data_IF_763718143972
#
_entry.id   IF_763718143972
#
_cell.length_a   1.000
_cell.length_b   1.000
_cell.length_c   1.000
_cell.angle_alpha   90.00
_cell.angle_beta   90.00
_cell.angle_gamma   90.00
#
_symmetry.space_group_name_H-M   'P 1'
#
loop_
_entity.id
_entity.type
_entity.pdbx_description
1 polymer ?
#
# COMPACT_ATOMS: atom_id res chain seq x y z
N UNK A 1 -13.52 -5.43 8.13
CA UNK A 1 -12.58 -4.38 8.42
C UNK A 1 -11.31 -4.19 7.32
N UNK A 2 -11.53 -3.20 6.41
CA UNK A 2 -10.21 -3.27 5.21
C UNK A 2 -9.25 -1.86 5.19
N UNK A 3 -8.26 -2.06 4.68
CA UNK A 3 -7.15 -0.87 4.92
C UNK A 3 -6.68 -0.45 3.36
N UNK A 4 -7.00 0.89 3.57
CA UNK A 4 -5.71 1.88 2.80
C UNK A 4 -4.55 1.81 3.21
N UNK A 5 -3.42 2.10 2.42
CA UNK A 5 -2.16 1.94 2.72
C UNK A 5 -1.23 2.68 1.38
N UNK A 6 0.27 3.70 2.12
CA UNK A 6 0.62 4.14 1.45
C UNK A 6 2.02 3.55 2.18
N UNK A 7 2.52 3.06 0.81
CA UNK A 7 4.01 2.49 1.29
C UNK A 7 5.40 3.89 0.36
N UNK A 8 6.00 4.25 1.24
CA UNK A 8 7.08 4.91 0.70
C UNK A 8 8.47 4.07 0.32
N UNK A 9 9.04 3.70 -1.14
CA UNK A 9 9.93 3.47 -1.57
C UNK A 9 11.13 3.74 -1.33
N UNK A 10 12.06 3.65 -0.15
CA UNK A 10 13.50 4.48 0.26
C UNK A 10 14.35 4.09 -1.28
N UNK A 11 14.43 3.24 -2.12
CA UNK A 11 14.87 3.36 -2.81
C UNK A 11 15.06 4.17 -4.14
N UNK A 12 13.28 4.70 -4.87
CA UNK A 12 13.02 5.62 -5.43
C UNK A 12 12.54 6.65 -4.76
N UNK A 13 12.17 6.97 -3.54
CA UNK A 13 11.18 8.09 -2.99
C UNK A 13 10.35 8.37 -3.20
N UNK A 14 9.52 7.20 -3.76
CA UNK A 14 8.14 7.46 -4.82
C UNK A 14 7.08 6.63 -3.82
N UNK A 15 6.30 6.88 -4.01
CA UNK A 15 4.95 5.87 -3.15
C UNK A 15 4.91 5.07 -3.85
N UNK A 16 3.98 4.32 -3.38
CA UNK A 16 2.88 2.98 -3.74
C UNK A 16 1.91 2.67 -2.79
N UNK A 17 0.66 3.10 -3.19
CA UNK A 17 -0.88 3.32 -2.62
C UNK A 17 -1.47 1.65 -3.23
N UNK A 18 -1.92 1.23 -2.43
CA UNK A 18 -3.16 0.19 -2.41
C UNK A 18 -3.89 0.22 -0.92
N UNK A 19 -4.75 -1.41 -1.21
CA UNK A 19 -5.51 -1.76 -0.43
C UNK A 19 -5.69 -2.89 -0.06
N UNK A 20 -5.50 -3.71 1.53
CA UNK A 20 -5.60 -4.70 1.72
C UNK A 20 -5.96 -5.08 3.17
N UNK A 21 -6.65 -6.44 2.96
CA UNK A 21 -7.41 -6.78 4.74
C UNK A 21 -6.28 -6.91 5.43
N UNK A 22 -5.25 -7.28 5.36
CA UNK A 22 -4.25 -7.55 6.15
C UNK A 22 -2.91 -6.63 6.21
N UNK A 23 -2.85 -5.27 6.09
CA UNK A 23 -1.75 -4.24 5.89
C UNK A 23 -0.02 -5.05 6.23
N UNK A 24 0.12 -5.86 7.35
CA UNK A 24 1.63 -6.16 7.51
C UNK A 24 2.02 -7.85 6.77
N UNK A 25 1.14 -8.47 6.50
CA UNK A 25 1.31 -9.52 5.33
C UNK A 25 1.59 -8.91 4.15
N UNK A 26 0.68 -7.85 3.75
CA UNK A 26 1.05 -7.22 2.39
C UNK A 26 2.00 -6.72 2.10
N UNK A 27 2.66 -5.67 2.99
CA UNK A 27 3.73 -5.15 3.75
C UNK A 27 5.22 -5.82 3.67
N UNK A 28 5.18 -7.01 4.21
CA UNK A 28 6.12 -8.02 3.75
C UNK A 28 6.32 -8.48 2.27
N UNK A 29 5.12 -8.92 2.15
CA UNK A 29 5.46 -9.27 0.49
C UNK A 29 6.10 -8.49 -0.30
N UNK A 30 5.20 -6.85 -0.38
CA UNK A 30 6.27 -5.91 -1.05
C UNK A 30 7.31 -6.29 -0.73
N UNK A 31 8.10 -6.10 0.51
CA UNK A 31 9.46 -6.30 1.24
C UNK A 31 10.20 -7.27 0.49
N UNK A 32 9.81 -8.10 0.89
CA UNK A 32 10.30 -9.60 -0.05
C UNK A 32 10.26 -9.79 -1.47
N UNK A 33 9.72 -8.43 -2.17
CA UNK A 33 9.91 -9.10 -3.45
C UNK A 33 8.76 -10.00 -4.11
N UNK A 34 8.04 -10.46 -3.39
CA UNK A 34 6.89 -11.51 -4.23
C UNK A 34 5.36 -10.96 -5.00
N UNK A 35 5.40 -9.38 -4.88
CA UNK A 35 4.91 -8.51 -6.04
C UNK A 35 5.89 -8.21 -7.07
N UNK A 36 4.95 -8.47 -8.32
CA UNK A 36 6.06 -8.68 -9.41
C UNK A 36 6.33 -6.71 -10.04
N UNK A 37 4.86 -5.81 -9.76
CA UNK A 37 4.97 -4.49 -9.82
C UNK A 37 5.82 -3.37 -9.44
N UNK A 38 6.16 -4.23 -7.97
CA UNK A 38 6.97 -3.40 -6.85
C UNK A 38 8.30 -3.66 -6.09
N UNK A 39 8.66 -5.23 -7.15
CA UNK A 39 9.46 -6.01 -6.83
C UNK A 39 10.65 -5.62 -6.67
N UNK A 40 10.85 -4.58 -8.03
CA UNK A 40 11.98 -3.57 -8.03
C UNK A 40 12.47 -2.61 -7.37
N UNK A 41 11.40 -1.79 -6.34
CA UNK A 41 11.23 -0.66 -5.70
C UNK A 41 11.53 -1.16 -4.25
N UNK A 42 11.99 -2.44 -3.56
CA UNK A 42 12.22 -2.27 -2.60
C UNK A 42 13.65 -1.88 -2.22
N UNK A 43 13.92 -1.47 -0.65
CA UNK A 43 12.59 -1.61 0.60
C UNK A 43 11.64 -0.38 0.72
N UNK A 44 10.94 -1.04 1.27
CA UNK A 44 9.59 0.22 1.12
C UNK A 44 9.02 0.24 2.87
N UNK A 45 8.72 1.48 3.47
CA UNK A 45 8.44 2.00 4.76
C UNK A 45 6.83 1.92 4.53
N UNK A 46 6.29 1.57 5.80
CA UNK A 46 4.64 2.28 5.40
C UNK A 46 4.82 3.48 6.48
N UNK A 47 4.41 4.36 5.66
CA UNK A 47 3.90 6.06 6.22
C UNK A 47 2.91 6.03 5.92
N UNK A 48 1.67 5.18 5.94
CA UNK A 48 0.63 5.97 6.24
C UNK A 48 -0.54 4.77 5.74
N UNK A 49 -1.30 4.44 6.77
CA UNK A 49 -2.63 3.65 6.21
C UNK A 49 -3.89 4.05 7.09
N UNK A 50 -5.00 3.89 6.72
CA UNK A 50 -6.32 3.81 7.18
C UNK A 50 -7.44 2.98 7.02
N UNK A 51 -8.33 2.47 8.44
CA UNK A 51 -9.15 1.49 8.62
C UNK A 51 -10.48 1.83 8.31
N UNK A 52 -10.72 1.34 7.00
CA UNK A 52 -12.27 1.21 6.58
C UNK A 52 -13.51 0.22 6.94
N UNK A 53 -14.44 -0.03 7.72
CA UNK A 53 -15.35 -0.70 7.92
C UNK A 53 -15.93 -1.66 6.29
N UNK A 54 -16.35 -0.42 5.41
CA UNK A 54 -16.57 -1.49 4.53
C UNK A 54 -15.69 -1.45 3.04
N UNK A 55 -15.51 -1.98 2.21
CA UNK A 55 -14.18 -2.19 1.15
C UNK A 55 -14.63 -1.16 0.18
N UNK A 56 -15.50 -0.84 -0.01
CA UNK A 56 -16.24 0.44 -0.57
C UNK A 56 -15.15 2.16 -0.63
N UNK A 57 -15.61 2.19 1.00
CA UNK A 57 -15.01 3.25 0.98
C UNK A 57 -13.37 2.95 1.21
N UNK A 58 -13.12 2.33 1.29
CA UNK A 58 -11.09 1.86 1.33
C UNK A 58 -10.81 1.90 -0.26
N UNK A 59 -11.57 1.05 -1.48
CA UNK A 59 -11.43 1.59 -2.77
C UNK A 59 -11.54 3.01 -3.07
N UNK A 60 -12.67 3.41 -2.96
CA UNK A 60 -12.97 5.53 -3.14
C UNK A 60 -12.01 5.60 -2.79
N UNK A 61 -11.32 5.71 -1.52
CA UNK A 61 -10.12 6.18 -0.52
C UNK A 61 -8.94 5.97 -1.27
N UNK A 62 -8.62 4.62 -1.81
CA UNK A 62 -7.24 4.29 -2.43
C UNK A 62 -7.43 5.40 -4.32
N UNK A 63 -8.16 5.38 -4.66
CA UNK A 63 -8.56 5.97 -5.99
C UNK A 63 -8.73 7.56 -5.64
N UNK A 64 -8.97 8.25 -4.75
CA UNK A 64 -8.68 9.76 -4.63
C UNK A 64 -7.50 9.97 -3.89
N UNK A 65 -6.64 9.06 -3.63
CA UNK A 65 -5.10 9.24 -3.40
C UNK A 65 -4.25 8.80 -4.30
N UNK A 66 -4.55 8.06 -5.04
CA UNK A 66 -3.62 7.92 -6.93
C UNK A 66 -4.15 9.36 -7.57
N UNK A 67 -4.79 10.04 -7.38
CA UNK A 67 -5.22 11.31 -7.99
C UNK A 67 -4.62 12.04 -7.90
N UNK A 68 -3.88 12.39 -6.95
CA UNK A 68 -2.18 13.32 -6.62
C UNK A 68 -1.04 12.70 -7.60
#
# INVERSE_FOLDING_TARGET
>A
MYFVYVLLSEKDGQFYTGHAKYIENRASQHNEGKVISTRNRTPFKLVYYEASLNIGDAIHREKYLKTT
#
